data_IF_879871214148
#
_entry.id   IF_879871214148
#
_cell.length_a   1.000
_cell.length_b   1.000
_cell.length_c   1.000
_cell.angle_alpha   90.00
_cell.angle_beta   90.00
_cell.angle_gamma   90.00
#
_symmetry.space_group_name_H-M   'P 1'
#
loop_
_entity.id
_entity.type
_entity.pdbx_description
1 polymer ?
#
# COMPACT_ATOMS: atom_id res chain seq x y z
N UNK A 1 -36.66 0.39 -8.02
CA UNK A 1 -35.85 -0.50 -8.58
C UNK A 1 -34.47 -0.02 -7.51
N UNK A 2 -33.68 -1.10 -6.57
CA UNK A 2 -32.89 -0.41 -5.29
C UNK A 2 -31.49 -0.84 -6.01
N UNK A 3 -31.04 -0.02 -6.75
CA UNK A 3 -29.29 -0.06 -7.00
C UNK A 3 -28.78 -0.52 -5.61
N UNK A 4 -28.34 -1.74 -5.71
CA UNK A 4 -27.03 -2.31 -5.17
C UNK A 4 -26.32 -2.46 -5.73
N UNK A 5 -25.26 -1.37 -6.02
CA UNK A 5 -24.01 -1.45 -6.77
C UNK A 5 -23.34 -2.65 -5.85
N UNK A 6 -23.41 -3.50 -5.72
CA UNK A 6 -22.38 -4.63 -5.01
C UNK A 6 -21.26 -4.87 -6.19
N UNK A 7 -20.88 -3.31 -6.27
CA UNK A 7 -19.05 -3.64 -6.41
C UNK A 7 -18.27 -3.78 -4.73
N UNK A 8 -18.12 -5.05 -5.13
CA UNK A 8 -17.18 -5.80 -4.04
C UNK A 8 -15.58 -4.68 -4.65
N UNK A 9 -15.79 -3.79 -4.29
CA UNK A 9 -14.33 -3.35 -4.22
C UNK A 9 -13.74 -3.25 -2.93
N UNK A 10 -13.06 -3.91 -3.30
CA UNK A 10 -11.75 -4.08 -2.22
C UNK A 10 -10.88 -2.69 -2.54
N UNK A 11 -11.49 -1.70 -2.36
CA UNK A 11 -11.25 -0.41 -1.42
C UNK A 11 -10.19 -0.15 -1.41
N UNK A 12 -9.28 0.31 -2.00
CA UNK A 12 -8.20 0.45 -1.35
C UNK A 12 -7.81 1.79 -0.37
N UNK A 13 -7.41 1.87 0.67
CA UNK A 13 -7.75 2.57 1.71
C UNK A 13 -7.10 4.01 0.85
N UNK A 14 -7.85 5.31 1.00
CA UNK A 14 -7.50 6.68 0.45
C UNK A 14 -5.74 7.08 0.80
N UNK A 15 -5.66 6.78 1.93
CA UNK A 15 -4.45 6.87 2.80
C UNK A 15 -3.65 6.06 4.13
N UNK A 16 -2.72 6.07 4.06
CA UNK A 16 -2.59 5.30 5.51
C UNK A 16 -1.78 6.81 6.56
N UNK A 17 -2.25 6.44 7.65
CA UNK A 17 -1.31 7.06 8.70
C UNK A 17 -0.81 6.68 9.96
N UNK A 18 0.74 6.93 10.51
CA UNK A 18 1.67 6.34 11.43
C UNK A 18 1.25 7.14 12.88
N UNK A 19 1.53 6.69 14.01
CA UNK A 19 1.09 7.03 15.29
C UNK A 19 1.25 8.49 15.71
N UNK A 20 2.79 8.14 14.78
CA UNK A 20 3.30 10.05 14.50
C UNK A 20 2.58 11.21 13.77
N UNK A 21 1.26 10.50 13.54
CA UNK A 21 0.53 11.54 12.77
C UNK A 21 0.94 11.91 11.16
N UNK A 22 2.07 11.07 10.28
CA UNK A 22 2.29 11.04 9.08
C UNK A 22 1.44 10.46 8.10
N UNK A 23 0.92 10.71 7.10
CA UNK A 23 0.08 10.56 6.29
C UNK A 23 0.26 10.14 4.77
N UNK A 24 0.33 9.17 4.46
CA UNK A 24 1.36 8.71 2.70
C UNK A 24 -0.43 8.51 2.12
N UNK A 25 -0.81 9.37 0.57
CA UNK A 25 -2.05 9.19 0.17
C UNK A 25 -1.49 7.75 -0.63
N UNK A 26 -2.28 7.07 -0.51
CA UNK A 26 -2.23 5.04 -1.43
C UNK A 26 -2.93 5.83 -2.44
N UNK A 27 -4.18 6.42 -2.54
CA UNK A 27 -5.01 6.84 -3.97
C UNK A 27 -3.77 7.70 -5.23
N UNK A 28 -2.98 8.43 -4.78
CA UNK A 28 -2.34 9.17 -5.89
C UNK A 28 -1.02 8.08 -6.10
N UNK A 29 -0.92 7.10 -5.32
CA UNK A 29 0.29 6.87 -5.79
C UNK A 29 -0.13 5.31 -6.58
N UNK A 30 -1.29 5.12 -6.08
CA UNK A 30 -2.29 4.16 -7.19
C UNK A 30 -2.77 4.24 -8.23
N UNK A 31 -3.28 6.24 -8.89
CA UNK A 31 -3.13 6.52 -9.74
C UNK A 31 -2.01 6.83 -10.69
N UNK A 32 -0.60 7.13 -9.75
CA UNK A 32 0.32 7.20 -10.74
C UNK A 32 1.09 6.07 -11.15
N UNK A 33 0.41 4.97 -10.55
CA UNK A 33 1.31 3.50 -10.98
C UNK A 33 0.23 2.69 -11.93
N UNK A 34 -1.02 3.47 -12.36
CA UNK A 34 -2.03 2.94 -12.85
C UNK A 34 -3.03 1.56 -11.95
N UNK A 35 -2.39 0.64 -11.25
CA UNK A 35 -2.98 0.28 -10.41
C UNK A 35 -2.83 -0.02 -9.13
N UNK A 36 -3.25 -0.72 -8.14
CA UNK A 36 -2.96 -1.17 -7.12
C UNK A 36 -2.07 -1.76 -7.26
N UNK A 37 -1.55 -2.79 -7.47
CA UNK A 37 0.01 -4.01 -7.84
C UNK A 37 1.12 -3.25 -8.35
N UNK A 38 0.49 -2.14 -9.54
CA UNK A 38 1.60 -1.40 -10.14
C UNK A 38 2.17 -1.09 -8.99
N UNK A 39 1.37 -0.25 -8.10
CA UNK A 39 1.72 0.93 -6.86
C UNK A 39 2.60 -0.46 -5.82
N UNK A 40 2.21 -1.57 -5.74
CA UNK A 40 2.61 -2.58 -4.28
C UNK A 40 3.89 -2.86 -5.01
N UNK A 41 4.32 -3.30 -6.02
CA UNK A 41 5.29 -3.27 -6.97
C UNK A 41 6.39 -2.14 -6.63
N UNK A 42 6.15 -1.09 -6.83
CA UNK A 42 6.76 -0.52 -6.79
C UNK A 42 7.23 0.20 -5.95
N UNK A 43 6.49 0.47 -4.60
CA UNK A 43 6.84 0.33 -3.07
C UNK A 43 7.56 -0.80 -2.73
N UNK A 44 7.66 -1.90 -3.18
CA UNK A 44 8.38 -2.93 -2.45
C UNK A 44 9.77 -2.85 -3.31
N UNK A 45 9.82 -2.68 -4.69
CA UNK A 45 11.33 -2.00 -5.12
C UNK A 45 12.12 -1.05 -4.69
N UNK A 46 11.54 0.36 -4.16
CA UNK A 46 11.98 1.32 -3.34
C UNK A 46 12.59 0.87 -1.98
N UNK A 47 11.79 0.34 -1.09
CA UNK A 47 12.25 -0.32 -0.34
C UNK A 47 13.58 -1.51 -0.04
N UNK A 48 12.96 -2.58 -1.05
CA UNK A 48 14.35 -3.50 -1.91
C UNK A 48 15.68 -2.23 -1.91
N UNK A 49 15.46 -1.51 -2.62
CA UNK A 49 16.25 -0.43 -2.96
C UNK A 49 17.39 0.13 -2.11
N UNK A 50 16.61 0.70 -0.56
CA UNK A 50 17.26 1.24 0.28
C UNK A 50 17.99 0.16 0.99
N UNK A 51 17.28 -1.11 1.29
CA UNK A 51 18.27 -2.11 1.70
C UNK A 51 19.77 -2.40 1.10
N UNK A 52 18.83 -2.78 -0.15
CA UNK A 52 20.31 -2.96 -1.00
C UNK A 52 21.61 -2.01 -1.15
N UNK A 53 21.28 -0.64 -1.02
CA UNK A 53 22.18 0.72 -0.69
C UNK A 53 22.66 0.07 0.90
N UNK A 54 22.76 -0.82 1.78
CA UNK A 54 22.83 -0.41 3.52
C UNK A 54 22.04 -0.05 4.45
N UNK A 55 21.11 0.30 3.97
CA UNK A 55 19.41 0.19 4.38
C UNK A 55 19.08 1.88 5.02
N UNK A 56 18.57 2.69 5.96
CA UNK A 56 18.73 3.72 6.60
C UNK A 56 20.38 4.39 7.16
N UNK A 57 21.26 3.34 7.26
CA UNK A 57 22.49 3.45 7.93
C UNK A 57 22.91 4.12 7.20
N UNK A 58 23.18 4.71 5.48
CA UNK A 58 24.00 5.54 4.34
C UNK A 58 23.11 7.13 4.42
N UNK A 59 21.85 6.83 4.87
CA UNK A 59 21.42 8.72 5.21
C UNK A 59 22.02 9.22 6.15
N UNK A 60 22.36 10.64 5.97
CA UNK A 60 22.91 11.63 6.99
C UNK A 60 21.83 11.62 7.82
N UNK A 61 20.20 11.31 7.17
CA UNK A 61 19.30 11.81 8.55
C UNK A 61 18.48 10.09 8.62
N UNK A 62 19.06 9.27 9.01
CA UNK A 62 18.37 8.43 9.66
C UNK A 62 17.43 7.87 10.09
N UNK A 63 16.73 8.47 10.90
CA UNK A 63 15.55 9.00 11.35
C UNK A 63 14.27 8.99 10.24
N UNK A 64 14.82 10.38 9.93
CA UNK A 64 13.62 10.90 8.54
C UNK A 64 13.68 9.25 7.65
N UNK A 65 15.03 8.68 7.25
CA UNK A 65 15.07 7.61 6.48
C UNK A 65 13.75 6.23 7.03
N UNK A 66 13.82 5.97 8.55
CA UNK A 66 13.08 4.85 9.32
C UNK A 66 11.93 5.65 8.89
N UNK A 67 11.41 6.35 9.42
CA UNK A 67 9.94 6.77 9.12
C UNK A 67 9.52 6.86 8.27
N UNK A 68 10.10 7.41 6.92
CA UNK A 68 10.17 7.30 5.50
C UNK A 68 9.62 5.44 5.25
N UNK A 69 10.49 4.40 5.59
CA UNK A 69 10.26 3.07 5.45
C UNK A 69 9.30 2.17 6.46
N UNK A 70 9.30 2.95 7.35
CA UNK A 70 7.84 2.58 8.45
C UNK A 70 6.41 2.93 7.43
N UNK A 71 6.31 4.39 7.17
CA UNK A 71 5.20 4.55 6.43
C UNK A 71 5.23 3.28 5.03
N UNK A 72 6.81 3.54 4.46
CA UNK A 72 5.99 2.56 2.96
C UNK A 72 6.11 1.30 3.16
N UNK A 73 6.26 0.68 4.41
CA UNK A 73 5.82 -0.76 4.83
C UNK A 73 4.45 -0.95 5.06
N UNK A 74 3.52 0.16 6.20
CA UNK A 74 1.94 0.38 6.21
C UNK A 74 1.61 -0.01 5.28
N UNK A 75 1.98 1.18 4.09
CA UNK A 75 1.34 1.16 2.54
C UNK A 75 1.39 0.17 2.02
N UNK A 76 2.81 -0.72 1.91
CA UNK A 76 2.78 -2.52 0.88
C UNK A 76 1.62 -2.89 1.78
N UNK A 77 1.63 -2.67 3.08
CA UNK A 77 0.64 -3.73 3.28
C UNK A 77 -1.02 -3.43 3.33
N UNK A 78 -0.93 -2.21 3.47
CA UNK A 78 -2.74 -1.79 2.94
C UNK A 78 -2.46 -1.84 1.64
N UNK A 79 -1.47 -1.70 0.57
CA UNK A 79 -1.52 -2.41 -1.22
C UNK A 79 -2.35 -3.52 -0.95
N UNK A 80 -1.12 -4.46 -0.35
CA UNK A 80 -1.88 -5.95 -0.17
C UNK A 80 -2.65 -6.82 -0.13
N UNK A 81 -3.82 -5.86 0.90
CA UNK A 81 -5.22 -6.24 1.36
C UNK A 81 -6.17 -6.05 0.21
N UNK A 82 -5.88 -4.76 -1.01
CA UNK A 82 -6.31 -4.38 -2.26
C UNK A 82 -5.54 -5.11 -3.31
N UNK A 83 -4.65 -5.32 -3.62
CA UNK A 83 -3.92 -5.90 -4.95
C UNK A 83 -4.05 -7.39 -4.80
N UNK A 84 -4.37 -8.07 -3.70
CA UNK A 84 -4.87 -9.66 -3.69
C UNK A 84 -6.16 -9.47 -4.93
N UNK A 85 -5.84 -10.86 -5.97
CA UNK A 85 -7.14 -10.68 -6.91
C UNK A 85 -8.06 -11.96 -5.18
N UNK A 86 -8.91 -11.44 -5.04
CA UNK A 86 -9.70 -12.04 -4.04
C UNK A 86 -10.22 -13.24 -4.46
N UNK A 87 -9.46 -14.54 -4.06
CA UNK A 87 -10.60 -16.40 -4.32
C UNK A 87 -11.86 -15.52 -3.97
N UNK A 88 -12.19 -15.73 -5.07
CA UNK A 88 -14.07 -15.48 -5.01
C UNK A 88 -14.75 -16.66 -3.60
N UNK A 89 -14.86 -16.34 -2.64
CA UNK A 89 -15.37 -17.19 -1.69
C UNK A 89 -17.07 -17.85 -1.99
N UNK A 90 -16.86 -18.32 -2.47
CA UNK A 90 -17.59 -19.17 -3.49
C UNK A 90 -18.12 -19.83 -1.85
N UNK A 91 -19.28 -19.55 -1.06
CA UNK A 91 -19.98 -19.76 -0.11
C UNK A 91 -21.64 -19.84 -0.57
N UNK A 92 -21.51 -20.72 -1.64
CA UNK A 92 -23.29 -21.16 -1.60
C UNK A 92 -23.37 -21.71 -0.50
N UNK A 93 -24.44 -21.07 -0.25
CA UNK A 93 -25.69 -22.04 0.43
C UNK A 93 -27.19 -21.49 0.55
N UNK A 94 -28.12 -21.46 -0.33
CA UNK A 94 -28.85 -22.99 -0.27
C UNK A 94 -30.35 -22.31 0.45
#
# INVERSE_FOLDING_TARGET
MICVAAHAQTQCPGYVETEAGSAFDIASIIRDAGSPRSALDKLRSAVAKVNAGGGCSIFRDRLACEETLTLANKAIVALQTCSSPGTPRSTTHG
#
